data_IF_477558885475
#
_entry.id   IF_477558885475
#
_cell.length_a   1.000
_cell.length_b   1.000
_cell.length_c   1.000
_cell.angle_alpha   90.00
_cell.angle_beta   90.00
_cell.angle_gamma   90.00
#
_symmetry.space_group_name_H-M   'P 1'
#
loop_
_entity.id
_entity.type
_entity.pdbx_description
1 polymer ?
#
# COMPACT_ATOMS: atom_id res chain seq x y z
N UNK A 1 1.37 -15.95 -3.09
CA UNK A 1 1.81 -15.01 -1.89
C UNK A 1 2.41 -14.49 -2.09
N UNK A 2 2.04 -13.23 -0.96
CA UNK A 2 2.89 -11.91 -0.76
C UNK A 2 3.93 -12.48 0.18
N UNK A 3 5.14 -11.92 0.54
CA UNK A 3 6.33 -11.93 1.21
C UNK A 3 5.62 -11.17 2.35
N UNK A 4 4.80 -10.28 2.20
CA UNK A 4 4.12 -9.57 3.46
C UNK A 4 2.94 -8.97 3.03
N UNK A 5 2.19 -9.23 3.97
CA UNK A 5 1.01 -8.92 3.70
C UNK A 5 0.25 -7.80 5.48
N UNK A 6 0.11 -6.85 5.38
CA UNK A 6 -0.78 -5.82 6.51
C UNK A 6 -2.25 -5.54 5.80
N UNK A 7 -3.04 -5.92 6.55
CA UNK A 7 -4.28 -5.20 6.69
C UNK A 7 -4.78 -4.37 7.86
N UNK A 8 -5.51 -3.56 7.57
CA UNK A 8 -6.21 -2.57 8.80
C UNK A 8 -7.76 -1.97 8.31
N UNK A 9 -8.44 -1.88 9.21
CA UNK A 9 -9.44 -1.19 9.32
C UNK A 9 -9.31 0.21 9.69
N UNK A 10 -10.54 1.10 8.29
CA UNK A 10 -10.39 2.04 8.93
C UNK A 10 -12.30 2.83 9.17
N UNK A 11 -12.35 3.77 9.55
CA UNK A 11 -13.40 4.38 9.81
C UNK A 11 -13.82 5.43 9.22
N UNK A 12 -13.28 5.26 7.80
CA UNK A 12 -13.68 6.33 7.06
C UNK A 12 -14.26 6.05 5.92
N UNK A 13 -15.26 7.16 5.12
CA UNK A 13 -15.92 6.79 4.30
C UNK A 13 -14.93 6.47 3.12
N UNK A 14 -15.54 5.59 2.06
CA UNK A 14 -14.73 5.38 1.12
C UNK A 14 -14.36 6.08 0.19
N UNK A 15 -15.22 7.20 -0.18
CA UNK A 15 -14.49 8.22 -0.89
C UNK A 15 -13.02 9.17 0.22
N UNK A 16 -13.42 9.51 1.12
CA UNK A 16 -11.84 9.78 2.12
C UNK A 16 -10.70 8.89 2.26
N UNK A 17 -11.14 7.84 2.13
CA UNK A 17 -10.02 6.83 1.75
C UNK A 17 -9.42 6.70 0.61
N UNK A 18 -10.39 6.96 -0.71
CA UNK A 18 -9.68 7.36 -2.09
C UNK A 18 -8.68 8.52 -1.57
N UNK A 19 -8.72 9.60 -1.13
CA UNK A 19 -8.08 10.29 -1.32
C UNK A 19 -6.88 10.35 -0.58
N UNK A 20 -7.24 10.15 0.71
CA UNK A 20 -5.98 9.79 1.29
C UNK A 20 -5.40 8.46 0.76
N UNK A 21 -5.59 7.95 0.07
CA UNK A 21 -4.97 6.87 -0.72
C UNK A 21 -4.15 7.44 -1.71
N UNK A 22 -4.59 8.27 -2.78
CA UNK A 22 -4.00 9.03 -4.28
C UNK A 22 -3.31 9.69 -3.09
N UNK A 23 -3.39 10.45 -2.07
CA UNK A 23 -2.41 11.56 -1.24
C UNK A 23 -0.79 10.18 -1.19
N UNK A 24 -1.30 9.51 -0.45
CA UNK A 24 -0.39 8.37 -0.04
C UNK A 24 0.96 8.02 -1.21
N UNK A 25 0.02 7.66 -2.46
CA UNK A 25 0.36 7.05 -3.40
C UNK A 25 1.38 8.29 -3.96
N UNK A 26 0.86 9.63 -4.66
CA UNK A 26 1.80 10.36 -4.70
C UNK A 26 2.77 10.81 -3.80
N UNK A 27 2.89 10.72 -2.84
CA UNK A 27 4.27 11.21 -2.03
C UNK A 27 5.36 10.20 -2.01
N UNK A 28 4.79 8.61 -2.36
CA UNK A 28 5.66 7.54 -2.11
C UNK A 28 6.31 7.41 -4.04
N UNK A 29 5.53 7.97 -5.02
CA UNK A 29 6.17 8.44 -6.40
C UNK A 29 7.00 9.26 -5.84
N UNK A 30 6.42 10.53 -5.25
CA UNK A 30 7.95 11.70 -5.40
C UNK A 30 9.13 11.13 -4.47
N UNK A 31 8.86 10.33 -3.45
CA UNK A 31 9.89 10.04 -2.18
C UNK A 31 10.65 8.98 -3.13
N UNK A 32 9.74 7.76 -3.63
CA UNK A 32 10.68 6.80 -4.23
C UNK A 32 11.43 6.70 -5.40
N UNK A 33 10.32 7.39 -6.17
CA UNK A 33 10.61 7.62 -7.68
C UNK A 33 9.93 6.31 -8.93
N UNK A 34 8.80 5.99 -7.84
CA UNK A 34 8.07 5.00 -8.48
C UNK A 34 7.01 4.86 -9.05
N UNK A 35 6.86 4.05 -9.89
CA UNK A 35 5.36 4.12 -11.32
C UNK A 35 3.94 3.61 -10.20
N UNK A 36 2.74 3.90 -9.71
CA UNK A 36 1.83 3.45 -9.19
C UNK A 36 1.06 3.48 -10.31
N UNK A 37 0.75 2.15 -10.41
CA UNK A 37 -0.61 1.87 -11.40
C UNK A 37 -1.92 1.72 -10.29
N UNK A 38 -2.92 2.28 -10.28
CA UNK A 38 -3.94 3.04 -9.73
C UNK A 38 -5.26 2.72 -10.40
N UNK A 39 -6.27 1.47 -10.22
CA UNK A 39 -7.85 1.50 -10.89
C UNK A 39 -8.30 1.58 -9.76
N UNK A 40 -9.25 2.67 -9.79
CA UNK A 40 -10.72 2.93 -9.21
C UNK A 40 -11.58 1.92 -9.70
N UNK A 41 -12.24 1.19 -8.82
CA UNK A 41 -13.85 0.09 -8.70
C UNK A 41 -15.16 0.55 -8.04
N UNK A 42 -16.13 -0.15 -8.26
CA UNK A 42 -17.30 0.73 -8.09
C UNK A 42 -16.99 0.61 -6.43
N UNK A 43 -16.68 -0.35 -5.87
CA UNK A 43 -16.70 -0.40 -4.15
C UNK A 43 -15.23 -1.16 -3.52
N UNK A 44 -14.18 -1.52 -4.49
CA UNK A 44 -12.72 -1.48 -4.30
C UNK A 44 -12.44 -0.42 -4.91
N UNK A 45 -10.63 -0.25 -4.58
CA UNK A 45 -9.80 -0.13 -5.74
C UNK A 45 -8.25 -0.50 -5.33
N UNK A 46 -7.71 -0.71 -6.71
CA UNK A 46 -6.20 -1.05 -6.39
C UNK A 46 -5.26 -0.21 -7.01
N UNK A 47 -3.98 -0.43 -5.94
CA UNK A 47 -2.82 0.34 -6.46
C UNK A 47 -2.18 -0.39 -6.92
N UNK A 48 -1.40 -0.80 -8.20
CA UNK A 48 0.30 -1.55 -7.81
C UNK A 48 1.08 -0.66 -7.98
N UNK A 49 2.40 -0.89 -7.82
CA UNK A 49 3.72 -0.52 -8.00
C UNK A 49 5.03 -0.85 -7.90
N UNK A 50 5.90 -1.21 -8.69
CA UNK A 50 7.65 -2.01 -8.46
C UNK A 50 8.12 -0.67 -8.53
N UNK A 51 8.95 -1.21 -7.36
CA UNK A 51 10.16 -0.88 -6.92
C UNK A 51 11.48 -1.32 -6.32
N UNK A 52 12.61 -1.74 -6.99
CA UNK A 52 13.89 -2.19 -6.44
C UNK A 52 13.95 -3.46 -6.11
N UNK A 53 13.46 -4.25 -6.95
CA UNK A 53 13.00 -5.75 -6.80
C UNK A 53 12.09 -6.49 -5.85
N UNK A 54 10.68 -5.47 -5.08
CA UNK A 54 9.46 -5.57 -4.56
C UNK A 54 8.46 -5.25 -5.70
N UNK A 55 7.44 -6.28 -5.73
CA UNK A 55 6.17 -5.67 -6.16
C UNK A 55 5.18 -5.29 -4.90
N UNK A 56 4.55 -4.07 -4.93
CA UNK A 56 3.54 -3.63 -4.10
C UNK A 56 2.15 -3.52 -4.76
N UNK A 57 1.06 -3.91 -4.07
CA UNK A 57 0.14 -3.91 -4.10
C UNK A 57 -1.08 -3.48 -2.93
N UNK A 58 -1.60 -2.01 -3.22
CA UNK A 58 -2.67 -2.04 -2.18
C UNK A 58 -3.86 -2.37 -2.54
N UNK A 59 -4.71 -2.90 -1.45
CA UNK A 59 -6.25 -2.54 -1.87
C UNK A 59 -6.94 -2.01 -1.12
N UNK A 60 -7.84 -0.98 -1.39
CA UNK A 60 -8.69 -0.18 -0.64
C UNK A 60 -10.07 -1.00 -0.37
N UNK A 61 -10.75 -1.29 0.18
CA UNK A 61 -12.11 -1.46 0.12
C UNK A 61 -12.97 -0.43 1.03
N UNK A 62 -14.14 -0.19 1.34
CA UNK A 62 -15.31 0.39 2.23
C UNK A 62 -14.36 0.48 3.28
N UNK A 63 -14.00 -0.32 4.06
CA UNK A 63 -13.63 -0.40 5.44
C UNK A 63 -12.59 -0.99 5.98
N UNK A 64 -11.54 -1.37 4.98
CA UNK A 64 -10.54 -1.90 4.88
C UNK A 64 -9.45 -1.84 3.93
N UNK A 65 -7.97 -1.53 4.52
CA UNK A 65 -7.14 -0.90 4.01
C UNK A 65 -6.18 -2.65 3.41
N UNK A 66 -5.65 -3.08 2.75
CA UNK A 66 -4.65 -3.88 2.74
C UNK A 66 -3.67 -3.74 1.90
N UNK A 67 -2.22 -3.78 1.73
CA UNK A 67 -1.22 -4.41 1.45
C UNK A 67 -0.40 -4.98 1.11
N UNK A 68 -0.03 -5.78 0.10
CA UNK A 68 0.72 -6.86 -0.25
C UNK A 68 2.16 -6.38 -1.26
N UNK A 69 2.79 -6.99 -0.31
CA UNK A 69 4.04 -6.57 -0.86
C UNK A 69 5.11 -8.08 -0.97
N UNK A 70 5.56 -8.53 -2.59
CA UNK A 70 6.22 -9.39 -3.35
C UNK A 70 7.99 -8.65 -3.04
N UNK A 71 8.40 -9.41 -2.35
CA UNK A 71 9.86 -9.46 -2.59
C UNK A 71 10.73 -9.87 -3.03
N UNK A 72 11.42 -9.77 -3.98
CA UNK A 72 12.70 -10.46 -4.78
C UNK A 72 13.85 -10.81 -3.76
N UNK A 73 14.22 -12.07 -4.21
CA UNK A 73 14.95 -13.00 -3.25
C UNK A 73 16.34 -11.98 -2.76
N UNK A 74 16.31 -10.93 -3.18
CA UNK A 74 17.66 -9.72 -2.51
C UNK A 74 16.93 -9.27 -1.11
N UNK A 75 15.70 -8.96 -1.37
CA UNK A 75 14.71 -7.79 -0.61
C UNK A 75 13.90 -9.02 1.05
N UNK A 76 14.54 -10.05 0.69
CA UNK A 76 13.96 -10.81 1.64
C UNK A 76 14.71 -10.62 3.11
N UNK A 77 15.87 -10.00 3.43
CA UNK A 77 16.50 -9.72 4.76
C UNK A 77 15.47 -8.80 5.28
N UNK A 78 15.57 -7.72 3.89
CA UNK A 78 14.94 -6.34 4.83
C UNK A 78 13.51 -6.75 5.10
N UNK A 79 12.77 -7.60 5.17
CA UNK A 79 11.01 -7.83 4.78
C UNK A 79 10.92 -7.36 6.55
N UNK A 80 11.47 -7.67 7.80
CA UNK A 80 11.09 -7.16 8.89
C UNK A 80 10.61 -4.94 8.94
N UNK A 81 12.37 -5.26 8.34
CA UNK A 81 12.24 -3.47 8.14
C UNK A 81 10.88 -3.21 7.60
N UNK A 82 10.78 -3.14 6.41
CA UNK A 82 9.98 -3.09 5.09
C UNK A 82 8.23 -2.84 6.17
N UNK A 83 8.13 -4.15 6.48
CA UNK A 83 7.00 -4.82 7.24
C UNK A 83 6.67 -3.32 8.54
N UNK A 84 7.14 -3.25 9.35
CA UNK A 84 6.95 -2.12 10.38
C UNK A 84 7.08 -0.38 9.48
N UNK A 85 7.74 -0.52 8.37
CA UNK A 85 7.75 1.08 7.85
C UNK A 85 6.29 1.57 7.13
N UNK A 86 5.74 -0.06 6.71
CA UNK A 86 4.28 -0.35 6.12
C UNK A 86 3.55 0.38 7.22
N UNK A 87 3.50 -0.51 8.02
CA UNK A 87 2.71 -0.52 9.17
C UNK A 87 2.56 0.98 10.06
N UNK A 88 4.08 1.03 9.98
CA UNK A 88 3.72 3.06 10.50
C UNK A 88 3.11 3.81 9.64
N UNK A 89 3.13 3.68 7.78
CA UNK A 89 2.35 4.61 7.71
C UNK A 89 1.22 4.40 7.52
N UNK A 90 0.56 2.94 7.72
CA UNK A 90 -0.68 3.11 7.19
C UNK A 90 -1.29 3.46 8.72
N UNK A 91 -0.73 3.16 9.90
CA UNK A 91 -1.34 3.95 11.10
C UNK A 91 -0.98 5.14 11.03
N UNK A 92 -0.18 5.89 10.44
CA UNK A 92 -0.62 7.31 10.13
C UNK A 92 -1.49 7.67 9.52
N UNK A 93 -1.72 7.02 8.33
CA UNK A 93 -3.17 7.62 7.53
C UNK A 93 -4.09 7.25 7.77
N UNK A 94 -4.32 5.79 8.38
CA UNK A 94 -5.38 5.05 8.44
C UNK A 94 -5.96 4.36 10.17
N UNK A 95 -5.31 5.05 11.04
CA UNK A 95 -6.15 4.92 12.05
C UNK A 95 -6.46 5.91 12.66
#
# INVERSE_FOLDING_TARGET
>A
MADIEVERNHGLSFDEARVKAKQLLAKVQQKYGVVVDYVEGASQDVATAKHMGANIKGILDEQTIRFEIKLGMFAKPMKSKIKEGLEKNMDKYFA
#
